data_IF_972014109476
#
_entry.id   IF_972014109476
#
_cell.length_a   1.000
_cell.length_b   1.000
_cell.length_c   1.000
_cell.angle_alpha   90.00
_cell.angle_beta   90.00
_cell.angle_gamma   90.00
#
_symmetry.space_group_name_H-M   'P 1'
#
loop_
_entity.id
_entity.type
_entity.pdbx_description
1 polymer ?
#
# COMPACT_ATOMS: atom_id res chain seq x y z
N UNK A 1 -20.26 -34.27 29.35
CA UNK A 1 -20.47 -33.53 27.96
C UNK A 1 -19.60 -32.05 28.13
N UNK A 2 -18.44 -32.04 27.37
CA UNK A 2 -17.77 -30.91 27.66
C UNK A 2 -18.01 -30.23 26.58
N UNK A 3 -17.96 -29.01 25.77
CA UNK A 3 -18.63 -27.89 25.37
C UNK A 3 -16.74 -27.48 25.02
N UNK A 4 -16.26 -27.99 24.02
CA UNK A 4 -15.18 -27.50 22.76
C UNK A 4 -15.78 -25.25 22.69
N UNK A 5 -15.27 -24.92 23.55
CA UNK A 5 -15.11 -23.47 22.74
C UNK A 5 -13.93 -23.33 22.53
N UNK A 6 -13.91 -23.70 20.88
CA UNK A 6 -13.14 -22.74 20.05
C UNK A 6 -13.58 -21.55 19.59
N UNK A 7 -12.86 -20.78 20.40
CA UNK A 7 -12.75 -19.33 19.82
C UNK A 7 -12.52 -19.21 18.61
N UNK A 8 -13.54 -19.06 17.58
CA UNK A 8 -13.79 -18.63 16.14
C UNK A 8 -12.42 -17.82 16.39
N UNK A 9 -11.28 -17.38 16.17
CA UNK A 9 -10.45 -16.48 15.37
C UNK A 9 -11.15 -15.85 14.55
N UNK A 10 -11.37 -14.45 14.87
CA UNK A 10 -12.35 -13.81 13.58
C UNK A 10 -11.48 -13.18 13.17
N UNK A 11 -11.88 -13.74 11.61
CA UNK A 11 -11.10 -13.71 10.23
C UNK A 11 -10.98 -11.99 9.89
N UNK A 12 -9.89 -11.55 10.50
CA UNK A 12 -10.02 -9.65 9.75
C UNK A 12 -10.18 -9.73 8.81
N UNK A 13 -11.49 -8.88 8.46
CA UNK A 13 -11.40 -7.99 7.07
C UNK A 13 -10.44 -6.97 6.46
N UNK A 14 -9.84 -6.73 7.64
CA UNK A 14 -8.34 -5.60 7.48
C UNK A 14 -7.07 -5.87 7.34
N UNK A 15 -6.43 -5.82 6.40
CA UNK A 15 -5.19 -5.99 6.06
C UNK A 15 -4.26 -4.88 6.13
N UNK A 16 -2.85 -4.49 6.36
CA UNK A 16 -1.79 -3.89 6.08
C UNK A 16 -1.42 -3.85 4.91
N UNK A 17 -1.12 -2.70 4.49
CA UNK A 17 -0.79 -2.47 2.79
C UNK A 17 0.87 -1.26 3.55
N UNK A 18 2.24 -1.87 3.38
CA UNK A 18 3.04 -0.75 3.45
C UNK A 18 3.94 -0.96 2.16
N UNK A 19 4.59 0.58 1.88
CA UNK A 19 5.47 0.67 0.49
C UNK A 19 4.43 1.72 -0.26
N UNK A 20 3.40 2.54 0.75
CA UNK A 20 2.32 2.99 -0.46
C UNK A 20 2.49 4.54 -0.39
N UNK A 21 3.61 5.09 0.27
CA UNK A 21 3.97 6.78 0.03
C UNK A 21 3.83 7.40 -1.26
N UNK A 22 4.21 6.74 -2.06
CA UNK A 22 4.13 7.15 -3.31
C UNK A 22 3.52 6.76 -4.31
N UNK A 23 1.89 6.22 -3.63
CA UNK A 23 0.70 6.15 -4.12
C UNK A 23 -0.44 6.94 -4.18
N UNK A 24 -1.26 6.83 -4.55
CA UNK A 24 -2.67 7.16 -4.43
C UNK A 24 -3.33 6.39 -3.74
N UNK A 25 -4.37 6.87 -3.38
CA UNK A 25 -5.53 5.72 -2.51
C UNK A 25 -6.35 4.99 -3.44
N UNK A 26 -6.67 5.79 -4.50
CA UNK A 26 -7.15 5.47 -5.60
C UNK A 26 -6.72 4.61 -6.35
N UNK A 27 -5.60 4.04 -6.76
CA UNK A 27 -4.18 3.16 -7.09
C UNK A 27 -4.43 2.25 -6.28
N UNK A 28 -4.33 1.98 -4.81
CA UNK A 28 -4.42 1.24 -4.25
C UNK A 28 -5.93 0.53 -3.89
N UNK A 29 -7.04 1.41 -3.95
CA UNK A 29 -8.17 1.01 -4.12
C UNK A 29 -8.33 -0.36 -4.94
N UNK A 30 -8.31 0.34 -6.53
CA UNK A 30 -8.24 0.07 -7.40
C UNK A 30 -7.55 -1.61 -7.77
N UNK A 31 -6.20 -1.37 -7.07
CA UNK A 31 -5.96 -2.66 -7.30
C UNK A 31 -5.97 -3.53 -6.21
N UNK A 32 -6.91 -3.32 -5.41
CA UNK A 32 -7.25 -3.92 -4.20
C UNK A 32 -9.05 -4.51 -4.33
N UNK A 33 -9.60 -3.69 -5.13
CA UNK A 33 -10.87 -4.65 -5.43
C UNK A 33 -10.88 -5.33 -6.57
N UNK A 34 -9.66 -6.06 -7.45
CA UNK A 34 -9.78 -7.15 -7.86
C UNK A 34 -9.73 -8.24 -6.94
N UNK A 35 -9.42 -7.78 -5.43
CA UNK A 35 -9.45 -9.17 -4.70
C UNK A 35 -11.31 -9.37 -4.00
N UNK A 36 -12.10 -8.06 -4.11
CA UNK A 36 -13.46 -8.18 -3.43
C UNK A 36 -13.95 -6.78 -3.06
N UNK A 37 -14.95 -6.79 -3.18
CA UNK A 37 -14.99 -5.28 -2.49
C UNK A 37 -14.32 -4.34 -1.34
N UNK A 38 -14.09 -3.29 -1.62
CA UNK A 38 -13.24 -2.61 -0.74
C UNK A 38 -14.02 -1.77 0.09
N UNK A 39 -14.42 -1.67 1.74
CA UNK A 39 -15.71 -0.54 2.30
C UNK A 39 -14.50 0.59 2.58
N UNK A 40 -13.26 0.13 2.81
CA UNK A 40 -12.43 1.25 3.58
C UNK A 40 -11.01 1.07 2.72
N UNK A 41 -9.79 2.24 2.24
CA UNK A 41 -8.84 2.27 1.87
C UNK A 41 -8.47 3.48 2.11
N UNK A 42 -7.85 3.43 3.35
CA UNK A 42 -7.26 5.25 4.09
C UNK A 42 -5.27 4.59 4.37
N UNK A 43 -5.15 6.18 4.15
CA UNK A 43 -3.70 6.37 5.10
C UNK A 43 -4.17 6.96 6.13
N UNK A 44 -4.14 6.11 7.74
CA UNK A 44 -4.94 6.84 8.72
C UNK A 44 -3.50 7.72 8.79
N UNK A 45 -3.52 9.18 9.01
CA UNK A 45 -2.71 10.67 9.72
C UNK A 45 -3.16 11.02 11.06
N UNK A 46 -2.44 10.35 11.89
CA UNK A 46 -2.63 11.39 13.10
C UNK A 46 -2.49 13.05 13.30
N UNK A 47 -1.53 13.36 12.66
CA UNK A 47 -1.63 14.81 12.30
C UNK A 47 -1.13 15.55 10.95
N UNK A 48 -2.02 16.10 10.29
CA UNK A 48 -1.11 16.87 8.98
C UNK A 48 0.35 16.91 8.20
N UNK A 49 1.20 17.59 9.64
CA UNK A 49 2.46 17.81 9.46
C UNK A 49 3.43 16.20 9.82
N UNK A 50 2.75 15.04 10.06
CA UNK A 50 3.26 14.08 10.22
C UNK A 50 2.78 13.11 9.12
N UNK A 51 1.98 13.70 7.98
CA UNK A 51 1.31 12.85 6.99
C UNK A 51 2.25 12.12 6.08
N UNK A 52 3.91 12.98 6.02
CA UNK A 52 5.18 12.40 4.96
C UNK A 52 5.76 11.54 5.63
N UNK A 53 5.25 10.77 6.77
CA UNK A 53 6.41 9.51 7.54
C UNK A 53 5.14 9.03 7.70
N UNK A 54 4.22 8.60 6.98
CA UNK A 54 3.04 7.53 6.77
C UNK A 54 3.92 6.66 5.59
N UNK A 55 4.18 5.29 5.60
CA UNK A 55 4.08 4.74 4.33
C UNK A 55 3.14 3.47 4.70
N UNK A 56 2.40 3.54 5.08
CA UNK A 56 1.27 2.44 4.65
C UNK A 56 -0.09 3.25 4.79
N UNK A 57 -0.90 2.03 4.47
CA UNK A 57 -2.48 2.30 4.00
C UNK A 57 -2.84 0.93 5.00
N UNK A 58 -4.27 0.77 5.27
CA UNK A 58 -5.24 -0.04 5.56
C UNK A 58 -5.63 -0.04 5.06
N UNK A 59 -6.62 -1.42 4.10
CA UNK A 59 -7.67 -1.82 3.53
C UNK A 59 -8.83 -2.68 4.29
N UNK A 60 -10.19 -2.42 3.96
CA UNK A 60 -11.02 -2.95 4.66
C UNK A 60 -11.71 -3.50 3.30
N UNK A 61 -11.81 -4.93 3.49
CA UNK A 61 -12.93 -5.50 2.72
C UNK A 61 -14.56 -5.84 2.98
N UNK A 62 -15.24 -6.04 2.26
CA UNK A 62 -16.59 -6.42 2.41
C UNK A 62 -16.39 -7.60 3.58
N UNK A 63 -15.63 -8.68 3.05
CA UNK A 63 -15.18 -10.02 3.14
C UNK A 63 -14.13 -10.68 3.80
N UNK A 64 -13.97 -11.65 5.11
CA UNK A 64 -12.89 -12.19 4.69
C UNK A 64 -12.41 -13.20 3.76
N UNK A 65 -12.60 -13.97 3.05
CA UNK A 65 -12.55 -14.59 1.66
C UNK A 65 -11.73 -13.47 0.73
N UNK A 66 -12.07 -12.27 0.33
CA UNK A 66 -11.29 -11.46 0.03
C UNK A 66 -10.01 -10.97 0.76
N UNK A 67 -9.90 -11.20 1.78
CA UNK A 67 -8.65 -10.91 2.97
C UNK A 67 -7.82 -11.94 2.86
N UNK A 68 -8.68 -13.59 2.66
CA UNK A 68 -7.81 -14.59 2.22
C UNK A 68 -7.32 -14.81 1.00
N UNK A 69 -8.19 -14.26 0.23
CA UNK A 69 -7.49 -14.36 -1.53
C UNK A 69 -6.46 -13.20 -1.77
N UNK A 70 -6.37 -12.06 -1.14
CA UNK A 70 -5.56 -11.07 -0.85
C UNK A 70 -4.26 -11.48 -0.11
N UNK A 71 -4.25 -12.20 0.98
CA UNK A 71 -3.04 -12.45 1.95
C UNK A 71 -2.34 -14.17 1.31
N UNK A 72 -3.19 -14.74 0.03
CA UNK A 72 -2.57 -15.99 -0.44
C UNK A 72 -1.77 -15.52 -1.87
N UNK A 73 -2.12 -14.70 -2.01
CA UNK A 73 -1.24 -13.96 -3.33
C UNK A 73 0.52 -13.77 -3.03
N UNK A 74 0.94 -14.49 -3.51
CA UNK A 74 2.28 -14.23 -3.32
C UNK A 74 3.55 -13.02 -3.18
N UNK A 75 2.96 -11.93 -4.50
CA UNK A 75 3.69 -10.80 -4.26
C UNK A 75 2.41 -9.29 -5.04
N UNK A 76 2.31 -8.31 -4.46
CA UNK A 76 1.88 -8.31 -4.76
C UNK A 76 2.04 -6.65 -5.42
N UNK A 77 2.11 -6.61 -6.66
CA UNK A 77 3.25 -5.64 -7.62
C UNK A 77 1.95 -4.64 -8.20
N UNK A 78 1.99 -3.19 -8.14
CA UNK A 78 1.38 -2.30 -9.00
C UNK A 78 1.71 -2.25 -10.36
N UNK A 79 1.43 -1.40 -10.96
CA UNK A 79 1.17 -1.50 -12.61
C UNK A 79 2.56 0.01 -12.84
N UNK A 80 2.76 0.38 -11.77
CA UNK A 80 3.92 1.32 -11.63
C UNK A 80 5.45 0.41 -10.95
N UNK A 81 5.05 -0.89 -10.57
CA UNK A 81 6.37 -1.21 -10.47
C UNK A 81 6.71 -1.65 -9.30
N UNK A 82 5.68 -0.66 -8.03
CA UNK A 82 5.87 -0.42 -6.49
C UNK A 82 5.70 -2.44 -5.85
N UNK A 83 5.83 -3.09 -4.93
CA UNK A 83 6.17 -4.13 -4.40
C UNK A 83 5.16 -3.42 -3.26
N UNK A 84 4.08 -4.24 -2.82
CA UNK A 84 3.43 -3.74 -1.17
C UNK A 84 4.04 -4.96 -0.61
N UNK A 85 4.64 -4.29 1.06
CA UNK A 85 4.47 -4.97 2.05
C UNK A 85 3.31 -5.49 2.64
N UNK A 86 2.40 -6.66 2.48
CA UNK A 86 1.38 -7.02 3.10
C UNK A 86 1.20 -8.07 3.98
N UNK A 87 0.53 -7.51 5.22
CA UNK A 87 0.70 -8.08 6.23
C UNK A 87 -1.07 -8.57 6.89
N UNK A 88 -1.18 -9.59 7.54
CA UNK A 88 -2.11 -8.99 8.33
C UNK A 88 -2.54 -8.06 9.42
N UNK A 89 -4.05 -7.47 9.63
CA UNK A 89 -3.81 -6.31 10.33
C UNK A 89 -3.22 -6.46 11.92
N UNK A 90 -3.72 -7.92 12.37
CA UNK A 90 -2.92 -8.06 13.23
C UNK A 90 -1.97 -8.36 13.88
N UNK A 91 -1.16 -8.72 12.73
CA UNK A 91 0.42 -9.15 12.98
C UNK A 91 1.11 -7.76 13.35
N UNK A 92 1.16 -6.71 12.76
CA UNK A 92 1.18 -5.61 12.63
C UNK A 92 1.86 -4.90 13.93
N UNK A 93 0.68 -5.07 15.10
CA UNK A 93 0.78 -4.46 16.08
C UNK A 93 2.06 -4.54 16.97
N UNK A 94 2.56 -5.41 16.86
CA UNK A 94 4.21 -6.25 17.93
C UNK A 94 4.88 -5.25 17.03
N UNK A 95 6.09 -4.64 17.79
CA UNK A 95 7.01 -4.00 17.63
C UNK A 95 8.16 -5.09 16.95
N UNK A 96 8.02 -6.09 17.34
CA UNK A 96 9.03 -6.87 16.90
C UNK A 96 8.85 -7.77 15.55
N UNK A 97 7.79 -7.61 15.18
CA UNK A 97 7.64 -7.97 13.90
C UNK A 97 7.91 -6.78 12.68
N UNK A 98 8.96 -7.30 12.00
CA UNK A 98 10.01 -6.65 10.95
C UNK A 98 9.21 -6.43 9.65
N UNK A 99 8.96 -4.74 9.85
CA UNK A 99 8.00 -4.12 8.91
C UNK A 99 8.90 -3.30 7.72
N UNK A 100 8.30 -2.86 6.62
CA UNK A 100 8.81 -2.38 4.92
C UNK A 100 9.48 -0.96 5.80
N UNK A 101 8.72 -0.48 6.48
CA UNK A 101 8.91 0.69 6.78
C UNK A 101 10.30 0.88 7.78
N UNK A 102 10.81 -0.40 8.63
CA UNK A 102 11.75 -0.75 8.79
C UNK A 102 12.95 -0.70 8.15
N UNK A 103 13.22 0.05 6.64
CA UNK A 103 14.21 -0.17 6.43
C UNK A 103 13.94 1.52 5.78
N UNK A 104 13.58 1.87 5.96
CA UNK A 104 13.15 3.30 5.65
C UNK A 104 13.09 4.76 6.35
N UNK A 105 14.02 5.93 5.72
CA UNK A 105 14.10 7.25 6.09
C UNK A 105 12.90 8.07 5.50
N UNK A 106 12.86 9.77 5.62
CA UNK A 106 12.11 10.45 5.00
C UNK A 106 13.71 11.81 5.71
N UNK A 107 14.11 12.23 4.33
CA UNK A 107 14.97 13.39 4.76
C UNK A 107 14.20 14.75 4.20
N UNK A 108 13.53 15.51 5.02
CA UNK A 108 12.97 16.82 4.92
C UNK A 108 13.64 17.97 4.47
N UNK A 109 13.25 18.50 3.65
CA UNK A 109 14.22 20.10 3.62
C UNK A 109 15.20 20.28 2.69
N UNK A 110 15.52 19.39 1.96
CA UNK A 110 16.75 19.18 1.33
C UNK A 110 17.54 19.90 0.43
N UNK A 111 18.36 21.54 0.89
CA UNK A 111 18.74 22.20 -0.25
C UNK A 111 18.70 21.73 -1.57
N UNK A 112 18.59 22.94 -2.43
CA UNK A 112 18.55 22.82 -4.06
C UNK A 112 19.74 22.67 -4.45
N UNK A 113 21.05 23.20 -3.41
CA UNK A 113 22.41 22.91 -3.99
C UNK A 113 23.38 21.75 -3.17
N UNK A 114 22.27 20.81 -2.66
CA UNK A 114 22.59 19.66 -2.36
C UNK A 114 22.25 18.48 -3.53
N UNK A 115 22.49 17.59 -4.19
CA UNK A 115 22.11 16.94 -5.61
C UNK A 115 21.74 15.57 -4.27
N UNK A 116 20.81 14.73 -5.33
CA UNK A 116 20.58 13.42 -5.17
C UNK A 116 21.68 12.69 -5.21
N UNK A 117 22.42 13.23 -5.49
CA UNK A 117 23.85 12.32 -5.50
C UNK A 117 24.68 12.29 -4.63
N UNK A 118 24.88 13.51 -4.03
CA UNK A 118 25.20 13.86 -2.74
C UNK A 118 25.10 13.01 -1.93
N UNK A 119 23.48 12.89 -1.00
CA UNK A 119 22.79 12.81 -0.51
C UNK A 119 22.72 11.19 -0.86
N UNK A 120 22.26 10.36 -1.93
CA UNK A 120 23.02 9.08 -2.43
C UNK A 120 24.22 8.62 -1.73
N UNK A 121 25.42 9.41 -2.44
CA UNK A 121 26.84 8.78 -1.61
C UNK A 121 27.14 8.57 -0.15
N UNK A 122 26.35 10.02 0.87
CA UNK A 122 26.54 10.02 1.90
C UNK A 122 25.94 8.91 2.84
N UNK A 123 24.87 8.77 2.68
CA UNK A 123 23.81 7.64 2.54
C UNK A 123 24.42 6.06 2.52
N UNK A 124 24.99 5.71 1.53
CA UNK A 124 25.43 4.36 0.94
C UNK A 124 26.82 4.19 2.18
N UNK A 125 27.14 5.12 2.75
CA UNK A 125 28.41 4.92 4.19
C UNK A 125 27.62 3.91 5.03
N UNK A 126 26.20 4.11 5.26
CA UNK A 126 25.35 3.88 6.40
C UNK A 126 25.00 1.88 6.00
N UNK A 127 24.80 1.94 4.57
CA UNK A 127 24.61 0.60 4.43
C UNK A 127 24.05 0.71 2.72
N UNK A 128 23.71 -0.56 2.05
CA UNK A 128 23.03 -0.82 0.67
C UNK A 128 21.83 0.33 0.54
N UNK A 129 21.72 0.84 -0.54
CA UNK A 129 20.45 2.17 -0.81
C UNK A 129 20.04 0.56 -1.80
N UNK A 130 18.66 0.28 -1.82
CA UNK A 130 17.51 -0.48 -2.50
C UNK A 130 17.04 0.38 -3.17
N UNK A 131 16.28 1.86 -2.62
CA UNK A 131 15.54 2.64 -3.71
C UNK A 131 15.49 4.19 -3.17
N UNK A 132 15.18 5.32 -4.29
CA UNK A 132 15.04 6.69 -3.50
C UNK A 132 14.01 7.02 -4.14
N UNK A 133 13.02 7.73 -3.81
CA UNK A 133 12.23 8.65 -4.12
C UNK A 133 12.28 10.06 -3.79
N UNK A 134 12.14 10.92 -4.71
CA UNK A 134 11.76 12.28 -4.70
C UNK A 134 10.16 12.42 -4.58
N UNK A 135 9.43 13.27 -4.08
CA UNK A 135 8.37 13.52 -3.73
C UNK A 135 8.28 14.88 -3.46
N UNK A 136 7.70 15.93 -4.19
CA UNK A 136 7.40 17.47 -3.70
C UNK A 136 5.66 17.10 -3.60
N UNK A 137 5.23 17.66 -2.14
CA UNK A 137 4.21 17.84 -1.77
C UNK A 137 3.36 19.58 -2.52
N UNK A 138 2.13 19.08 -2.24
CA UNK A 138 1.27 20.38 -2.50
C UNK A 138 1.81 22.38 -1.73
N UNK A 139 2.69 21.48 -1.17
CA UNK A 139 3.37 22.94 -0.66
C UNK A 139 4.58 23.49 -1.02
N UNK A 140 4.96 22.72 -2.42
CA UNK A 140 6.09 22.60 -2.74
C UNK A 140 7.32 22.10 -1.62
N UNK A 141 6.87 21.54 -0.59
CA UNK A 141 7.77 21.01 0.17
C UNK A 141 8.24 19.36 -0.66
N UNK A 142 10.30 19.48 -0.41
CA UNK A 142 11.13 18.07 -1.41
C UNK A 142 11.07 17.08 0.14
N UNK A 143 10.26 15.82 -0.05
CA UNK A 143 10.56 14.81 0.82
C UNK A 143 11.77 13.63 0.23
N UNK A 144 12.93 13.42 0.44
CA UNK A 144 13.17 12.32 0.06
C UNK A 144 13.18 11.14 1.05
N UNK A 145 12.55 10.55 0.34
CA UNK A 145 12.09 9.04 0.75
C UNK A 145 13.53 7.96 0.21
N UNK A 146 14.18 7.31 1.41
CA UNK A 146 15.26 6.57 1.37
C UNK A 146 14.46 5.09 1.56
N UNK A 147 15.35 4.06 0.94
CA UNK A 147 14.89 2.69 1.19
C UNK A 147 16.56 2.00 1.68
N UNK A 148 16.67 1.36 2.70
CA UNK A 148 17.55 0.70 2.58
C UNK A 148 17.67 -1.03 2.62
N UNK A 149 18.57 -1.80 2.03
CA UNK A 149 18.36 -3.30 1.79
C UNK A 149 18.08 -3.89 3.14
N UNK A 150 18.67 -3.38 4.51
CA UNK A 150 18.59 -3.83 6.03
C UNK A 150 18.43 -2.68 6.89
N UNK A 151 17.29 -3.37 7.80
CA UNK A 151 16.74 -2.53 8.70
C UNK A 151 18.12 -2.01 9.88
N UNK A 152 19.40 -2.70 9.78
CA UNK A 152 20.56 -2.25 10.61
C UNK A 152 20.83 -1.19 9.61
N UNK A 153 20.86 -0.96 8.48
CA UNK A 153 21.63 0.34 7.56
C UNK A 153 21.46 1.24 8.10
N UNK A 154 19.81 1.10 8.27
CA UNK A 154 19.07 2.47 8.66
C UNK A 154 19.16 3.06 10.40
N UNK A 155 19.34 1.75 11.25
CA UNK A 155 19.88 1.80 12.51
C UNK A 155 20.68 2.04 12.62
N UNK A 156 22.19 2.05 12.02
CA UNK A 156 23.17 2.47 11.81
C UNK A 156 23.27 4.05 11.63
N UNK A 157 22.31 4.95 10.76
CA UNK A 157 21.95 6.32 10.25
C UNK A 157 21.43 6.65 11.37
N UNK A 158 20.56 6.12 12.19
CA UNK A 158 19.84 6.57 13.28
C UNK A 158 20.21 6.75 14.80
N UNK A 159 21.41 5.92 15.27
CA UNK A 159 21.93 5.65 16.25
C UNK A 159 22.75 6.80 16.66
N UNK A 160 22.18 6.97 18.19
CA UNK A 160 23.16 8.13 18.55
C UNK A 160 24.11 8.66 18.52
N UNK A 161 25.32 7.87 18.01
CA UNK A 161 26.54 8.61 18.19
C UNK A 161 27.21 9.35 17.09
N UNK A 162 26.11 9.81 16.49
CA UNK A 162 26.16 11.02 15.43
C UNK A 162 25.13 12.24 15.70
N UNK A 163 24.90 13.02 16.33
CA UNK A 163 24.24 14.20 16.87
C UNK A 163 23.20 14.97 15.48
N UNK A 164 24.48 14.61 14.90
CA UNK A 164 23.97 15.69 13.17
C UNK A 164 24.41 15.04 12.04
N UNK A 165 23.57 14.94 11.07
CA UNK A 165 24.21 14.33 9.64
C UNK A 165 24.44 15.39 8.80
N UNK A 166 25.54 15.61 8.26
CA UNK A 166 26.18 16.94 7.07
C UNK A 166 26.45 16.22 5.62
N UNK A 167 25.86 17.52 5.43
CA UNK A 167 26.74 17.10 3.58
C UNK A 167 27.22 19.06 3.40
N UNK A 168 28.16 18.83 3.31
CA UNK A 168 28.70 20.11 2.40
C UNK A 168 28.11 21.55 3.52
N UNK A 169 28.42 21.21 5.04
CA UNK A 169 28.01 22.03 6.15
C UNK A 169 26.34 22.21 6.33
N UNK A 170 25.89 21.73 5.71
CA UNK A 170 24.24 21.38 6.00
C UNK A 170 23.88 20.73 6.83
N UNK A 171 23.15 20.49 8.13
CA UNK A 171 22.73 19.37 8.64
C UNK A 171 21.36 18.75 8.03
N UNK A 172 21.73 17.72 8.00
CA UNK A 172 20.06 17.36 6.98
C UNK A 172 18.78 16.44 8.05
N UNK A 173 18.04 17.10 8.00
CA UNK A 173 17.14 16.81 8.52
C UNK A 173 16.48 15.33 8.52
N UNK A 174 16.87 14.36 8.94
CA UNK A 174 16.61 13.03 9.07
C UNK A 174 15.81 12.43 9.42
N UNK A 175 14.33 11.62 9.52
CA UNK A 175 13.41 11.29 10.08
C UNK A 175 13.29 9.84 10.32
N UNK A 176 12.95 9.15 11.10
CA UNK A 176 12.29 7.76 11.06
C UNK A 176 10.88 7.75 10.38
N UNK A 177 10.73 7.32 9.29
CA UNK A 177 9.11 6.94 9.13
C UNK A 177 8.52 6.37 10.14
N UNK A 178 7.12 6.44 10.65
CA UNK A 178 6.34 5.90 11.64
C UNK A 178 5.91 4.31 11.51
N UNK A 179 5.75 3.57 12.72
CA UNK A 179 5.40 2.43 12.15
C UNK A 179 3.99 2.15 12.88
N UNK A 180 2.80 1.30 12.10
CA UNK A 180 1.52 1.36 12.95
C UNK A 180 1.68 1.49 14.89
N UNK A 181 2.34 1.26 15.07
CA UNK A 181 2.35 1.13 16.92
C UNK A 181 3.01 2.20 16.96
N UNK A 182 3.36 3.17 16.55
CA UNK A 182 3.57 4.77 16.59
C UNK A 182 2.62 5.32 16.81
N UNK A 183 1.36 5.35 15.68
CA UNK A 183 0.09 5.67 15.24
C UNK A 183 -1.15 5.06 16.67
N UNK A 184 -1.68 5.50 17.41
CA UNK A 184 -2.76 5.45 18.52
C UNK A 184 -3.77 4.40 17.40
N UNK A 185 -3.33 3.26 17.02
CA UNK A 185 -4.64 1.88 16.61
C UNK A 185 -6.00 1.98 17.47
N UNK A 186 -5.43 2.08 19.05
CA UNK A 186 -6.68 1.67 20.33
C UNK A 186 -7.85 2.47 19.77
N UNK A 187 -7.54 4.02 19.98
CA UNK A 187 -8.60 5.09 18.97
C UNK A 187 -9.13 4.59 18.00
N UNK A 188 -8.05 3.74 17.27
CA UNK A 188 -9.31 3.60 15.92
C UNK A 188 -10.00 2.73 15.71
N UNK A 189 -10.10 1.80 16.78
CA UNK A 189 -10.93 0.60 17.35
C UNK A 189 -12.34 1.12 17.07
N UNK A 190 -12.12 2.17 18.43
CA UNK A 190 -12.90 2.68 19.07
C UNK A 190 -14.11 3.58 18.32
N UNK A 191 -13.05 4.33 17.59
CA UNK A 191 -13.71 5.22 16.30
C UNK A 191 -14.52 4.71 15.32
N UNK A 192 -14.13 3.93 15.19
CA UNK A 192 -14.11 2.77 13.78
C UNK A 192 -16.19 2.47 14.54
N UNK A 193 -15.82 2.18 15.46
CA UNK A 193 -17.36 1.17 16.63
C UNK A 193 -17.99 2.84 16.97
N UNK A 194 -17.65 3.96 16.91
CA UNK A 194 -18.40 5.68 17.37
C UNK A 194 -18.88 5.78 16.10
N UNK A 195 -17.96 6.02 14.83
CA UNK A 195 -18.76 6.27 13.61
C UNK A 195 -19.30 5.48 13.18
N UNK A 196 -19.59 4.20 13.76
CA UNK A 196 -20.77 3.27 13.40
C UNK A 196 -21.98 3.29 13.25
N UNK A 197 -22.85 4.30 13.51
CA UNK A 197 -24.31 4.30 13.59
C UNK A 197 -24.95 4.80 12.35
N UNK A 198 -24.93 4.83 11.19
CA UNK A 198 -25.74 5.18 10.10
C UNK A 198 -25.77 4.87 8.74
N UNK A 199 -24.93 4.05 8.21
CA UNK A 199 -25.34 3.21 7.00
C UNK A 199 -24.59 1.82 6.23
N UNK A 200 -23.62 1.74 6.78
CA UNK A 200 -22.30 0.55 6.49
C UNK A 200 -23.01 -0.84 6.95
N UNK A 201 -23.29 -0.86 8.47
CA UNK A 201 -23.58 -1.67 9.21
C UNK A 201 -24.69 -2.26 9.09
N UNK A 202 -26.20 -2.06 8.26
CA UNK A 202 -26.92 -2.31 7.68
C UNK A 202 -26.76 -3.71 6.58
N UNK A 203 -27.61 -5.03 6.91
CA UNK A 203 -27.20 -5.95 5.97
C UNK A 203 -27.85 -5.69 4.72
N UNK A 204 -28.88 -4.86 4.69
CA UNK A 204 -29.74 -4.42 3.40
C UNK A 204 -28.55 -3.53 2.17
N UNK A 205 -28.09 -2.44 2.87
CA UNK A 205 -26.97 -1.55 2.41
C UNK A 205 -25.73 -2.66 2.06
N UNK A 206 -24.82 -3.60 2.80
CA UNK A 206 -24.02 -4.21 1.70
C UNK A 206 -24.43 -5.03 1.23
N UNK A 207 -25.94 -6.11 1.16
CA UNK A 207 -26.18 -6.67 0.23
C UNK A 207 -26.40 -5.59 -1.41
N UNK A 208 -27.02 -4.69 -1.00
CA UNK A 208 -27.13 -3.84 -2.30
C UNK A 208 -25.63 -3.31 -2.70
N UNK A 209 -24.87 -3.02 -1.71
CA UNK A 209 -23.33 -2.78 -2.37
C UNK A 209 -22.16 -3.73 -2.77
N UNK A 210 -22.58 -4.95 -2.56
CA UNK A 210 -22.03 -6.24 -2.94
C UNK A 210 -22.69 -6.83 -4.32
N UNK A 211 -23.85 -6.37 -4.49
CA UNK A 211 -24.85 -6.63 -5.67
C UNK A 211 -24.32 -5.74 -6.91
N UNK A 212 -24.04 -4.06 -6.43
CA UNK A 212 -23.95 -3.46 -7.22
C UNK A 212 -22.76 -3.92 -7.83
N UNK A 213 -21.70 -4.10 -6.98
CA UNK A 213 -20.10 -4.36 -6.99
C UNK A 213 -20.04 -5.87 -8.40
N UNK A 214 -21.03 -6.71 -8.06
CA UNK A 214 -21.15 -7.83 -9.03
C UNK A 214 -21.50 -7.41 -10.44
N UNK A 215 -22.51 -6.52 -10.17
CA UNK A 215 -22.84 -5.94 -11.70
C UNK A 215 -22.03 -5.65 -12.07
N UNK A 216 -21.05 -4.35 -11.77
CA UNK A 216 -19.96 -3.93 -12.15
C UNK A 216 -19.06 -5.11 -12.68
N UNK A 217 -18.73 -6.21 -12.02
CA UNK A 217 -17.63 -6.84 -12.83
C UNK A 217 -18.22 -7.54 -14.02
N UNK A 218 -19.53 -8.23 -13.55
CA UNK A 218 -20.00 -8.27 -14.99
C UNK A 218 -20.09 -8.01 -15.97
N UNK A 219 -20.24 -6.88 -16.20
CA UNK A 219 -20.64 -5.53 -17.24
C UNK A 219 -19.04 -5.47 -17.63
N UNK A 220 -17.95 -5.30 -17.20
CA UNK A 220 -16.69 -5.60 -17.32
C UNK A 220 -16.15 -7.11 -17.74
N UNK A 221 -16.72 -7.85 -17.64
CA UNK A 221 -16.63 -9.19 -18.32
C UNK A 221 -17.03 -9.50 -19.57
N UNK A 222 -18.62 -8.78 -19.49
CA UNK A 222 -19.20 -9.02 -20.99
C UNK A 222 -18.25 -7.97 -21.84
N UNK A 223 -18.01 -6.94 -21.37
CA UNK A 223 -17.34 -6.26 -22.18
C UNK A 223 -15.95 -6.70 -23.02
N UNK A 224 -14.87 -7.92 -22.12
CA UNK A 224 -14.29 -8.55 -22.79
C UNK A 224 -14.66 -9.53 -23.55
N UNK A 225 -15.41 -10.06 -23.23
CA UNK A 225 -16.02 -11.37 -23.80
C UNK A 225 -16.20 -10.94 -25.91
N UNK A 226 -17.04 -9.67 -25.60
CA UNK A 226 -17.35 -9.08 -27.16
C UNK A 226 -15.66 -8.42 -27.69
N UNK A 227 -14.53 -7.74 -26.98
CA UNK A 227 -14.01 -7.62 -27.41
C UNK A 227 -13.17 -8.87 -28.00
N UNK A 228 -12.85 -10.32 -27.49
CA UNK A 228 -12.55 -11.33 -27.50
C UNK A 228 -13.35 -12.03 -28.93
N UNK A 229 -14.42 -11.81 -28.92
CA UNK A 229 -15.43 -12.58 -29.95
C UNK A 229 -15.08 -11.45 -31.26
N UNK A 230 -14.80 -10.04 -31.00
CA UNK A 230 -14.50 -9.29 -32.41
C UNK A 230 -13.18 -9.76 -32.70
N UNK A 231 -12.04 -9.85 -31.88
CA UNK A 231 -11.10 -10.04 -32.67
C UNK A 231 -10.86 -11.55 -32.85
N UNK A 232 -11.81 -13.12 -32.61
CA UNK A 232 -11.98 -14.13 -33.43
C UNK A 232 -12.70 -14.33 -34.86
N UNK A 233 -13.49 -13.27 -34.62
CA UNK A 233 -14.22 -12.95 -36.26
C UNK A 233 -12.63 -12.17 -37.42
N UNK A 234 -12.45 -11.23 -36.99
CA UNK A 234 -11.32 -10.50 -37.38
C UNK A 234 -10.08 -11.28 -38.10
N UNK A 235 -9.70 -12.25 -37.28
CA UNK A 235 -8.75 -13.68 -37.08
C UNK A 235 -9.34 -14.41 -38.40
N UNK A 236 -10.71 -14.61 -37.98
CA UNK A 236 -11.20 -16.15 -39.08
C UNK A 236 -11.60 -15.27 -40.21
N UNK A 237 -11.57 -14.17 -40.58
CA UNK A 237 -12.09 -13.59 -42.02
C UNK A 237 -10.28 -13.48 -42.56
N UNK A 238 -9.45 -13.03 -42.15
CA UNK A 238 -8.75 -12.53 -42.31
C UNK A 238 -7.61 -14.15 -42.73
N UNK A 239 -7.53 -15.29 -42.09
CA UNK A 239 -7.41 -16.39 -42.40
C UNK A 239 -8.04 -17.08 -43.44
N UNK A 240 -9.89 -16.54 -43.85
CA UNK A 240 -10.33 -16.89 -45.33
C UNK A 240 -9.86 -16.00 -46.45
N UNK A 241 -9.59 -15.19 -46.65
CA UNK A 241 -8.86 -14.09 -47.10
C UNK A 241 -7.48 -14.45 -47.62
N UNK A 242 -6.74 -14.94 -46.83
CA UNK A 242 -5.30 -15.53 -46.93
C UNK A 242 -5.45 -16.49 -47.72
N UNK A 243 -6.73 -17.91 -47.49
CA UNK A 243 -6.85 -18.76 -48.15
C UNK A 243 -7.07 -18.60 -49.50
N UNK A 244 -7.51 -17.73 -50.01
CA UNK A 244 -8.29 -17.16 -51.02
C UNK A 244 -7.43 -17.06 -52.07
N UNK A 245 -6.60 -15.83 -51.65
CA UNK A 245 -5.56 -15.49 -52.69
C UNK A 245 -4.32 -16.67 -52.74
N UNK A 246 -4.15 -17.58 -51.86
CA UNK A 246 -3.40 -18.36 -51.94
C UNK A 246 -4.18 -19.59 -53.31
N UNK A 247 -5.03 -20.03 -53.76
CA UNK A 247 -5.54 -20.44 -54.70
C UNK A 247 -5.75 -19.51 -56.23
#
# INVERSE_FOLDING_TARGET
>A
MSNNNRKNKSESTSVYLGNTRTLSNEDINEYCSKFGLVLDCSRRLLAPEQASLVDFTFVRFLNAQSTLKFLSTSSHTLNNGINLDVRPFNDILHTAVPLHVDRKICIKDLPSYISLSDAKKYLRTFGTIKSVNLVTNDNEENFLYVEFESAASRNKLLKGKIKHHRIRDHILNILPLLRPTDVDLHQMEEQNITNKSTALDDPSTLIYLELEYNLKMREQFSFIDNEISELIKLTSQNYEQMRTMLK
#
